data_IF_559284018421
#
_entry.id   IF_559284018421
#
_cell.length_a   1.000
_cell.length_b   1.000
_cell.length_c   1.000
_cell.angle_alpha   90.00
_cell.angle_beta   90.00
_cell.angle_gamma   90.00
#
_symmetry.space_group_name_H-M   'P 1'
#
loop_
_entity.id
_entity.type
_entity.pdbx_description
1 polymer ?
#
# COMPACT_ATOMS: atom_id res chain seq x y z
N UNK A 1 17.50 -22.31 -16.11
CA UNK A 1 18.56 -23.02 -15.87
C UNK A 1 18.18 -24.19 -14.86
N UNK A 2 19.13 -25.45 -14.79
CA UNK A 2 18.48 -26.61 -14.33
C UNK A 2 17.94 -26.20 -12.86
N UNK A 3 17.00 -26.87 -12.96
CA UNK A 3 15.73 -26.80 -11.49
C UNK A 3 16.76 -26.92 -10.31
N UNK A 4 17.37 -28.17 -10.29
CA UNK A 4 18.42 -28.48 -9.72
C UNK A 4 19.64 -27.49 -9.31
N UNK A 5 20.30 -27.09 -9.78
CA UNK A 5 21.48 -26.03 -10.06
C UNK A 5 21.01 -24.96 -9.55
N UNK A 6 19.75 -23.91 -9.89
CA UNK A 6 18.92 -22.87 -9.45
C UNK A 6 18.83 -23.40 -7.61
N UNK A 7 18.27 -24.62 -7.17
CA UNK A 7 17.90 -24.48 -5.63
C UNK A 7 19.60 -24.67 -4.75
N UNK A 8 20.59 -25.20 -5.45
CA UNK A 8 21.94 -25.47 -4.91
C UNK A 8 22.34 -23.76 -5.02
N UNK A 9 22.16 -22.86 -5.94
CA UNK A 9 22.43 -21.46 -5.95
C UNK A 9 21.51 -21.00 -4.82
N UNK A 10 20.41 -21.17 -4.71
CA UNK A 10 19.71 -20.75 -3.32
C UNK A 10 19.96 -20.87 -1.96
N UNK A 11 20.14 -22.35 -1.84
CA UNK A 11 20.86 -22.84 -0.91
C UNK A 11 21.90 -21.90 -0.32
N UNK A 12 23.13 -22.22 -1.38
CA UNK A 12 24.49 -21.85 -1.21
C UNK A 12 24.37 -20.12 -0.82
N UNK A 13 23.34 -19.49 -1.46
CA UNK A 13 23.52 -17.88 -1.32
C UNK A 13 23.11 -17.38 -0.18
N UNK A 14 22.21 -18.62 0.36
CA UNK A 14 21.41 -18.66 1.99
C UNK A 14 22.17 -18.38 2.87
N UNK A 15 23.39 -19.23 2.97
CA UNK A 15 24.38 -19.97 3.43
C UNK A 15 25.15 -18.85 3.56
N UNK A 16 25.77 -18.35 2.52
CA UNK A 16 26.65 -17.11 2.91
C UNK A 16 26.37 -15.92 3.13
N UNK A 17 24.75 -15.15 2.52
CA UNK A 17 24.30 -14.33 2.95
C UNK A 17 23.80 -14.14 4.76
N UNK A 18 23.88 -15.69 5.15
CA UNK A 18 24.01 -15.92 6.80
C UNK A 18 25.06 -15.25 7.56
N UNK A 19 26.23 -15.95 6.65
CA UNK A 19 27.56 -15.56 7.58
C UNK A 19 27.70 -14.31 7.30
N UNK A 20 27.92 -13.45 5.90
CA UNK A 20 27.56 -12.07 5.95
C UNK A 20 26.59 -10.99 7.12
N UNK A 21 25.83 -11.51 7.08
CA UNK A 21 24.56 -10.82 8.01
C UNK A 21 25.42 -11.07 9.74
N UNK A 22 26.43 -12.30 10.08
CA UNK A 22 26.50 -12.25 11.10
C UNK A 22 27.83 -11.00 11.07
N UNK A 23 28.60 -11.03 10.29
CA UNK A 23 29.80 -10.17 10.22
C UNK A 23 29.45 -8.71 10.14
N UNK A 24 27.86 -8.51 9.37
CA UNK A 24 27.56 -6.82 9.28
C UNK A 24 27.05 -6.67 10.65
N UNK A 25 26.38 -7.50 11.41
CA UNK A 25 25.82 -6.32 12.87
C UNK A 25 26.94 -6.48 13.82
N UNK A 26 28.16 -7.24 13.69
CA UNK A 26 29.46 -6.58 14.50
C UNK A 26 30.13 -5.17 13.95
N UNK A 27 29.81 -5.01 12.44
CA UNK A 27 30.70 -3.96 11.97
C UNK A 27 29.87 -2.37 12.48
N UNK A 28 28.51 -2.67 12.40
CA UNK A 28 27.15 -1.32 12.49
C UNK A 28 27.50 -0.70 11.03
N UNK A 29 27.68 -1.35 10.12
CA UNK A 29 28.24 -0.52 8.84
C UNK A 29 26.91 -0.38 7.86
N UNK A 30 25.85 -0.51 8.41
CA UNK A 30 24.64 -0.32 7.11
C UNK A 30 23.45 0.08 7.97
N UNK A 31 22.97 0.74 9.26
CA UNK A 31 21.87 1.69 10.22
C UNK A 31 21.92 2.13 8.75
N UNK A 32 21.88 3.14 8.03
CA UNK A 32 21.17 4.04 6.95
C UNK A 32 20.38 3.12 6.09
N UNK A 33 20.73 2.06 5.91
CA UNK A 33 19.57 1.00 5.11
C UNK A 33 18.18 0.74 5.35
N UNK A 34 18.67 0.57 6.86
CA UNK A 34 17.15 0.50 7.78
C UNK A 34 16.17 1.48 7.40
N UNK A 35 16.56 2.85 7.10
CA UNK A 35 15.77 4.34 6.92
C UNK A 35 14.75 3.86 5.68
N UNK A 36 15.63 3.32 4.60
CA UNK A 36 14.77 3.01 3.39
C UNK A 36 13.78 1.69 3.97
N UNK A 37 14.27 0.87 4.41
CA UNK A 37 12.84 0.00 4.69
C UNK A 37 12.28 0.53 5.17
N UNK A 38 12.43 1.73 6.31
CA UNK A 38 10.95 2.09 6.90
C UNK A 38 10.47 2.97 6.22
N UNK A 39 10.95 3.52 5.35
CA UNK A 39 10.30 4.86 4.10
C UNK A 39 9.70 3.76 3.50
N UNK A 40 9.55 2.36 3.01
CA UNK A 40 8.92 1.65 2.10
C UNK A 40 7.68 1.13 2.74
N UNK A 41 8.01 0.66 3.81
CA UNK A 41 6.65 0.15 4.72
C UNK A 41 5.74 1.67 5.17
N UNK A 42 6.27 2.59 5.84
CA UNK A 42 5.43 3.80 5.88
C UNK A 42 4.57 4.58 4.45
N UNK A 43 5.36 4.65 3.34
CA UNK A 43 4.43 4.77 2.09
C UNK A 43 3.96 4.12 1.88
N UNK A 44 3.95 2.30 1.77
CA UNK A 44 2.89 1.22 1.82
C UNK A 44 1.90 1.74 2.76
N UNK A 45 1.96 1.88 4.10
CA UNK A 45 1.14 1.75 5.06
C UNK A 45 -0.19 3.03 4.28
N UNK A 46 0.87 4.11 4.22
CA UNK A 46 -0.72 5.01 3.72
C UNK A 46 -1.21 4.89 2.73
N UNK A 47 -0.79 4.18 1.55
CA UNK A 47 -1.37 3.61 0.68
C UNK A 47 -2.54 2.26 0.86
N UNK A 48 -2.09 1.64 1.78
CA UNK A 48 -2.55 0.63 2.71
C UNK A 48 -3.76 1.09 3.24
N UNK A 49 -4.10 1.94 4.05
CA UNK A 49 -4.80 2.87 4.89
C UNK A 49 -5.94 3.28 4.08
N UNK A 50 -6.09 3.95 2.77
CA UNK A 50 -6.53 4.55 2.37
C UNK A 50 -7.42 3.45 1.20
N UNK A 51 -6.58 2.22 0.70
CA UNK A 51 -7.46 1.15 0.50
C UNK A 51 -8.10 0.36 1.62
N UNK A 52 -7.89 0.14 2.96
CA UNK A 52 -8.55 -0.15 3.59
C UNK A 52 -10.06 0.61 4.02
N UNK A 53 -10.11 2.11 3.80
CA UNK A 53 -10.81 3.41 4.37
C UNK A 53 -12.22 2.48 2.89
N UNK A 54 -11.48 2.37 1.88
CA UNK A 54 -12.64 2.57 0.76
C UNK A 54 -13.24 0.98 0.58
N UNK A 55 -12.69 -0.06 0.90
CA UNK A 55 -12.93 -0.91 1.29
C UNK A 55 -13.99 -0.91 2.56
N UNK A 56 -13.88 -0.60 3.70
CA UNK A 56 -14.47 -0.22 4.78
C UNK A 56 -16.20 0.68 4.41
N UNK A 57 -15.86 1.91 3.20
CA UNK A 57 -17.22 2.60 3.21
C UNK A 57 -17.82 1.44 1.82
N UNK A 58 -17.23 0.51 1.39
CA UNK A 58 -17.62 -0.10 0.14
C UNK A 58 -18.64 -1.09 1.19
N UNK A 59 -18.29 -2.31 2.36
CA UNK A 59 -18.99 -2.97 3.32
C UNK A 59 -19.83 -1.97 4.21
N UNK A 60 -20.15 -0.75 4.05
CA UNK A 60 -21.08 -0.19 5.14
C UNK A 60 -22.13 0.20 4.03
N UNK A 61 -22.03 0.51 2.81
CA UNK A 61 -22.90 0.83 1.68
C UNK A 61 -23.40 -0.72 1.51
N UNK A 62 -22.62 -1.55 1.00
CA UNK A 62 -23.51 -3.32 0.90
C UNK A 62 -24.51 -3.47 1.71
N UNK A 63 -23.99 -2.92 3.27
CA UNK A 63 -25.16 -3.69 4.57
C UNK A 63 -26.01 -2.47 4.31
N UNK A 64 -26.37 -1.62 4.09
CA UNK A 64 -27.05 -0.02 4.46
C UNK A 64 -27.75 0.00 3.09
N UNK A 65 -27.76 -0.66 2.43
CA UNK A 65 -28.00 -0.59 0.62
C UNK A 65 -29.38 -0.34 0.33
N UNK A 66 -30.07 -0.75 1.01
CA UNK A 66 -31.69 -0.96 0.93
C UNK A 66 -32.73 -0.32 1.78
N UNK A 67 -31.63 0.75 2.58
CA UNK A 67 -31.75 1.79 3.72
C UNK A 67 -31.80 2.70 3.51
N UNK A 68 -30.65 3.52 2.31
CA UNK A 68 -29.88 4.46 2.37
C UNK A 68 -30.56 5.25 0.90
N UNK A 69 -31.20 6.04 1.15
CA UNK A 69 -31.73 7.58 0.11
C UNK A 69 -30.35 8.34 -0.54
N UNK A 70 -31.16 8.34 -2.16
CA UNK A 70 -30.04 9.36 -2.93
C UNK A 70 -29.37 10.24 -1.88
N UNK A 71 -29.56 11.27 -0.80
CA UNK A 71 -28.75 12.09 -0.36
C UNK A 71 -28.11 11.53 0.61
N UNK A 72 -27.99 10.20 1.28
CA UNK A 72 -27.37 9.51 2.37
C UNK A 72 -26.33 9.19 1.62
N UNK A 73 -26.72 8.32 0.34
CA UNK A 73 -25.36 7.74 -0.53
C UNK A 73 -24.63 9.08 -0.88
N UNK A 74 -25.18 10.32 -1.45
CA UNK A 74 -23.79 10.96 -1.45
C UNK A 74 -23.56 11.86 -0.59
N UNK A 75 -23.91 12.06 0.74
CA UNK A 75 -23.15 12.46 1.80
C UNK A 75 -22.15 11.02 2.12
N UNK A 76 -22.17 9.58 1.83
CA UNK A 76 -21.39 9.21 2.31
C UNK A 76 -19.99 9.37 1.19
N UNK A 77 -20.29 9.41 -0.06
CA UNK A 77 -19.42 9.56 -0.92
C UNK A 77 -18.27 10.83 -0.57
N UNK A 78 -19.38 11.87 0.05
CA UNK A 78 -18.47 13.31 0.22
C UNK A 78 -17.73 12.72 1.18
N UNK A 79 -18.37 11.72 2.62
CA UNK A 79 -16.81 11.58 3.28
C UNK A 79 -15.83 10.58 3.08
N UNK A 80 -16.45 9.52 1.93
CA UNK A 80 -15.08 9.27 1.48
C UNK A 80 -14.08 9.72 0.57
N UNK A 81 -14.57 11.20 0.39
CA UNK A 81 -13.40 12.09 0.11
C UNK A 81 -12.49 12.57 0.78
N UNK A 82 -13.81 13.59 1.93
CA UNK A 82 -13.44 13.67 3.04
C UNK A 82 -12.16 13.34 3.85
N UNK A 83 -12.09 12.00 4.17
CA UNK A 83 -11.73 11.71 5.24
C UNK A 83 -10.26 11.52 4.29
N UNK A 84 -9.82 11.10 3.42
CA UNK A 84 -8.53 11.25 2.51
C UNK A 84 -7.88 12.27 2.93
N UNK A 85 -8.24 13.23 2.60
CA UNK A 85 -7.95 14.96 2.76
C UNK A 85 -7.42 14.99 4.19
N UNK A 86 -7.91 15.30 4.93
CA UNK A 86 -8.10 14.99 6.36
C UNK A 86 -6.82 14.17 7.11
N UNK A 87 -6.45 13.28 6.03
CA UNK A 87 -5.54 12.41 6.73
C UNK A 87 -4.21 12.89 5.86
N UNK A 88 -3.88 13.60 4.79
CA UNK A 88 -3.35 14.14 4.55
C UNK A 88 -2.77 15.63 5.18
N UNK A 89 -3.84 16.30 5.57
CA UNK A 89 -3.45 17.42 6.36
C UNK A 89 -2.68 17.01 7.56
N UNK A 90 -3.52 16.17 8.22
CA UNK A 90 -2.80 15.45 9.07
C UNK A 90 -1.11 14.97 9.22
N UNK A 91 -1.38 14.58 8.95
CA UNK A 91 0.08 14.17 7.98
C UNK A 91 1.29 15.16 7.76
N UNK A 92 0.58 16.34 7.29
CA UNK A 92 1.64 17.82 7.17
C UNK A 92 1.62 17.79 8.66
N UNK A 93 0.84 18.00 9.19
CA UNK A 93 1.27 18.61 10.39
C UNK A 93 2.12 18.05 11.52
N UNK A 94 1.85 16.62 11.15
CA UNK A 94 3.01 15.33 11.83
C UNK A 94 4.30 15.90 11.42
N UNK A 95 4.48 16.10 10.01
CA UNK A 95 5.95 16.52 9.94
C UNK A 95 6.50 17.58 10.66
N UNK A 96 5.94 18.80 10.15
CA UNK A 96 6.85 19.85 11.28
C UNK A 96 6.66 19.65 11.85
N UNK A 97 5.74 18.97 13.41
CA UNK A 97 5.57 18.65 14.41
C UNK A 97 7.03 17.87 15.17
N UNK A 98 7.13 17.05 14.13
CA UNK A 98 8.20 16.41 14.18
C UNK A 98 9.54 16.78 13.79
N UNK A 99 10.05 17.61 13.11
CA UNK A 99 11.03 18.34 13.08
C UNK A 99 11.24 19.15 14.18
N UNK A 100 12.22 18.62 15.28
CA UNK A 100 13.10 19.29 16.54
C UNK A 100 12.34 18.09 17.54
N UNK A 101 11.44 17.41 17.11
CA UNK A 101 11.04 16.13 18.76
C UNK A 101 11.30 15.06 17.76
N UNK A 102 12.33 14.41 17.31
CA UNK A 102 12.17 13.00 16.54
C UNK A 102 11.93 11.89 17.36
N UNK A 103 11.09 11.82 18.12
CA UNK A 103 10.84 10.89 19.60
C UNK A 103 9.33 10.59 19.63
N UNK A 104 9.34 9.59 18.86
CA UNK A 104 8.21 8.39 19.63
C UNK A 104 7.56 8.82 21.00
N UNK A 105 8.33 9.04 21.67
CA UNK A 105 8.46 9.15 23.24
C UNK A 105 8.57 10.07 23.87
N UNK A 106 8.44 11.36 23.17
CA UNK A 106 8.55 13.08 23.95
C UNK A 106 6.96 13.43 24.57
N UNK A 107 5.87 12.84 23.75
CA UNK A 107 4.33 13.60 24.00
C UNK A 107 3.80 12.69 25.20
N UNK A 108 3.45 12.61 26.64
CA UNK A 108 2.52 11.51 27.04
C UNK A 108 1.24 11.66 27.19
N UNK A 109 0.28 10.86 26.53
CA UNK A 109 -1.23 11.15 26.37
C UNK A 109 -1.60 10.12 25.22
N UNK A 110 -3.09 10.09 24.72
CA UNK A 110 -3.57 8.99 24.42
C UNK A 110 -3.18 9.31 22.94
N UNK A 111 -2.58 10.69 22.23
CA UNK A 111 -2.38 10.62 21.08
C UNK A 111 -1.03 9.51 20.71
N UNK A 112 -0.26 9.15 21.35
CA UNK A 112 0.21 8.60 21.41
C UNK A 112 0.32 7.29 20.71
N UNK A 113 -0.39 6.35 22.04
CA UNK A 113 -1.47 5.44 22.00
C UNK A 113 -1.93 4.93 20.15
N UNK A 114 -2.91 6.27 19.89
CA UNK A 114 -3.68 6.48 18.85
C UNK A 114 -2.19 6.21 16.93
N UNK A 115 -1.38 6.81 17.22
CA UNK A 115 0.03 6.74 16.59
C UNK A 115 0.72 5.85 16.56
N UNK A 116 0.83 5.00 17.49
CA UNK A 116 1.04 3.60 17.79
C UNK A 116 -0.07 2.84 16.91
N UNK A 117 -1.02 2.89 17.56
CA UNK A 117 -2.09 1.54 16.90
C UNK A 117 -2.27 1.89 15.29
N UNK A 118 -2.11 2.54 14.77
CA UNK A 118 -2.25 3.72 13.11
C UNK A 118 -0.73 2.92 12.88
N UNK A 119 -0.04 2.88 13.22
CA UNK A 119 1.65 2.74 12.63
C UNK A 119 1.62 1.51 12.82
N UNK A 120 1.40 0.47 14.05
CA UNK A 120 1.31 -1.40 13.87
C UNK A 120 0.40 -1.16 12.85
N UNK A 121 -1.08 -0.97 12.95
CA UNK A 121 -2.18 -1.58 11.78
C UNK A 121 -1.93 -1.09 10.44
N UNK A 122 -0.90 0.05 10.54
CA UNK A 122 -0.60 0.23 8.78
C UNK A 122 0.35 -0.59 8.48
N UNK A 123 1.36 -1.12 9.03
CA UNK A 123 2.94 -2.14 9.14
C UNK A 123 2.17 -3.58 9.06
N UNK A 124 0.87 -4.08 9.68
CA UNK A 124 0.69 -5.25 10.06
C UNK A 124 -0.79 -5.12 8.71
N UNK A 125 -1.31 -4.65 8.53
CA UNK A 125 -2.25 -4.54 7.20
C UNK A 125 -1.88 -4.71 6.17
N UNK A 126 -0.60 -4.30 5.73
CA UNK A 126 0.03 -4.07 4.82
C UNK A 126 0.55 -5.36 4.58
N UNK A 127 1.39 -5.87 5.39
CA UNK A 127 2.71 -6.96 5.55
C UNK A 127 1.45 -8.30 5.23
N UNK A 128 -0.09 -8.18 5.68
CA UNK A 128 -0.76 -9.13 5.67
C UNK A 128 -1.45 -9.72 4.05
N UNK A 129 -1.97 -7.65 3.69
CA UNK A 129 -2.96 -7.90 2.55
C UNK A 129 -2.03 -7.72 1.37
N UNK A 130 -1.01 -7.47 1.43
CA UNK A 130 0.08 -7.10 0.11
C UNK A 130 0.97 -8.33 0.45
N UNK A 131 1.78 -8.92 0.88
CA UNK A 131 2.23 -9.57 0.73
C UNK A 131 2.05 -11.29 1.37
N UNK A 132 1.45 -11.52 2.58
CA UNK A 132 1.24 -12.96 3.30
C UNK A 132 0.04 -13.39 2.58
N UNK A 133 -1.04 -12.87 2.37
CA UNK A 133 -2.45 -13.20 1.42
C UNK A 133 -1.97 -13.55 0.50
N UNK A 134 -1.41 -12.48 -0.40
CA UNK A 134 -1.56 -12.56 -1.91
C UNK A 134 -0.59 -13.45 -2.48
N UNK A 135 0.43 -14.00 -1.13
CA UNK A 135 1.90 -15.33 -1.36
C UNK A 135 0.71 -16.40 -1.55
N UNK A 136 -0.03 -16.87 -0.42
CA UNK A 136 -0.72 -17.56 0.15
C UNK A 136 -1.84 -18.36 -0.96
N UNK A 137 -2.34 -17.25 -1.84
CA UNK A 137 -3.21 -17.33 -2.64
C UNK A 137 -2.96 -17.35 -4.10
N UNK A 138 -1.28 -17.74 -4.47
CA UNK A 138 -0.59 -17.35 -5.58
C UNK A 138 -1.01 -16.49 -6.87
N UNK A 139 -1.42 -14.93 -6.02
CA UNK A 139 -1.85 -13.73 -7.18
C UNK A 139 -0.91 -13.38 -7.05
N UNK A 140 0.54 -13.39 -6.80
CA UNK A 140 1.90 -12.73 -7.41
C UNK A 140 2.17 -12.59 -8.63
N UNK A 141 2.17 -13.84 -9.24
CA UNK A 141 2.78 -14.03 -10.47
C UNK A 141 1.26 -13.49 -11.40
N UNK A 142 0.09 -14.05 -11.55
CA UNK A 142 -1.27 -13.51 -12.01
C UNK A 142 -0.94 -11.47 -11.98
N UNK A 143 -0.53 -10.74 -11.24
CA UNK A 143 -0.54 -9.55 -11.34
C UNK A 143 0.96 -9.41 -12.41
N UNK A 144 1.80 -9.54 -12.56
CA UNK A 144 2.74 -9.42 -13.75
C UNK A 144 2.27 -10.32 -15.16
N UNK A 145 2.07 -11.73 -15.00
CA UNK A 145 2.34 -12.42 -15.88
C UNK A 145 1.04 -12.63 -16.95
N UNK A 146 0.20 -12.50 -16.37
CA UNK A 146 -1.29 -12.36 -17.30
C UNK A 146 -1.76 -11.06 -17.49
N UNK A 147 -1.70 -10.83 -18.68
CA UNK A 147 -2.71 -10.25 -19.83
C UNK A 147 -3.80 -10.20 -19.19
N UNK A 148 -4.15 -9.30 -18.40
CA UNK A 148 -5.72 -9.29 -17.86
C UNK A 148 -6.66 -8.53 -18.42
N UNK A 149 -6.53 -8.47 -19.62
CA UNK A 149 -7.28 -7.60 -20.30
C UNK A 149 -8.36 -8.17 -20.68
N UNK A 150 -8.95 -9.25 -20.98
CA UNK A 150 -9.65 -10.23 -21.25
C UNK A 150 -11.25 -10.45 -19.97
N UNK A 151 -10.56 -10.85 -19.17
CA UNK A 151 -11.33 -10.82 -17.96
C UNK A 151 -11.57 -9.63 -17.20
N UNK A 152 -11.13 -8.84 -16.97
CA UNK A 152 -11.72 -7.55 -16.75
C UNK A 152 -12.39 -6.71 -17.30
N UNK A 153 -12.09 -6.56 -18.88
CA UNK A 153 -13.19 -6.18 -20.11
C UNK A 153 -14.70 -6.89 -19.58
N UNK A 154 -14.54 -8.15 -19.52
CA UNK A 154 -16.37 -8.82 -19.63
C UNK A 154 -16.61 -8.04 -18.45
N UNK A 155 -15.78 -7.81 -17.48
CA UNK A 155 -16.65 -8.00 -16.31
C UNK A 155 -16.59 -6.56 -15.93
N UNK A 156 -16.06 -5.52 -16.59
CA UNK A 156 -16.08 -4.14 -16.51
C UNK A 156 -17.70 -4.12 -17.33
N UNK A 157 -17.58 -4.64 -18.34
CA UNK A 157 -18.87 -4.26 -18.93
C UNK A 157 -20.05 -5.34 -18.52
N UNK A 158 -20.63 -6.13 -17.86
CA UNK A 158 -20.93 -6.52 -17.23
C UNK A 158 -21.71 -5.37 -16.14
N UNK A 159 -20.64 -4.85 -15.18
CA UNK A 159 -20.67 -3.68 -14.29
C UNK A 159 -21.24 -2.58 -14.65
N UNK A 160 -20.83 -2.43 -16.02
CA UNK A 160 -21.71 -1.08 -16.51
C UNK A 160 -22.48 -0.85 -17.15
N UNK A 161 -23.42 -2.67 -17.22
CA UNK A 161 -24.88 -2.82 -17.43
C UNK A 161 -25.81 -2.75 -16.11
N UNK A 162 -25.16 -3.45 -15.16
CA UNK A 162 -25.52 -3.66 -13.89
C UNK A 162 -25.88 -2.05 -13.09
N UNK A 163 -24.74 -1.32 -13.58
CA UNK A 163 -24.75 0.09 -12.98
C UNK A 163 -26.18 0.80 -14.17
N UNK A 164 -26.05 0.88 -14.87
CA UNK A 164 -27.16 1.57 -15.80
C UNK A 164 -28.61 0.82 -15.63
N UNK A 165 -28.62 -0.30 -15.22
CA UNK A 165 -29.93 -0.79 -14.95
C UNK A 165 -30.13 -0.62 -13.43
N UNK A 166 -29.68 -0.34 -12.13
CA UNK A 166 -29.81 -0.24 -10.81
C UNK A 166 -29.91 1.48 -11.07
N UNK A 167 -29.22 2.38 -11.75
CA UNK A 167 -29.36 3.39 -12.12
C UNK A 167 -31.05 3.90 -12.34
N UNK A 168 -31.42 3.36 -13.66
CA UNK A 168 -32.69 3.29 -14.10
C UNK A 168 -33.90 3.37 -12.90
N UNK A 169 -33.36 2.21 -12.34
CA UNK A 169 -35.02 1.75 -10.65
C UNK A 169 -33.98 2.61 -9.95
N UNK A 170 -33.38 4.03 -9.99
CA UNK A 170 -33.47 4.86 -8.56
C UNK A 170 -32.41 3.97 -7.38
N UNK A 171 -31.61 3.26 -7.67
CA UNK A 171 -31.00 2.27 -6.70
C UNK A 171 -29.95 2.62 -6.33
N UNK A 172 -29.89 3.98 -6.01
CA UNK A 172 -28.47 4.63 -6.18
C UNK A 172 -27.01 4.24 -5.08
N UNK A 173 -27.41 3.45 -4.29
CA UNK A 173 -26.83 2.49 -3.41
C UNK A 173 -26.18 1.41 -4.24
N UNK A 174 -27.04 0.62 -4.64
CA UNK A 174 -26.22 -0.32 -5.51
C UNK A 174 -25.69 -0.23 -6.88
N UNK A 175 -25.66 0.88 -7.62
CA UNK A 175 -24.91 1.71 -8.31
C UNK A 175 -23.76 1.97 -7.70
N UNK A 176 -23.55 2.59 -6.34
CA UNK A 176 -22.47 3.59 -6.28
C UNK A 176 -21.63 2.15 -6.01
N UNK A 177 -22.20 0.97 -5.28
CA UNK A 177 -21.58 -0.41 -4.87
C UNK A 177 -20.59 -1.29 -6.18
N UNK A 178 -20.69 -1.27 -7.75
CA UNK A 178 -20.23 -1.11 -8.51
C UNK A 178 -19.46 -0.85 -8.68
N UNK A 179 -19.06 1.12 -9.01
CA UNK A 179 -18.31 1.90 -8.57
C UNK A 179 -17.40 1.67 -8.23
N UNK A 180 -17.13 1.71 -6.19
CA UNK A 180 -16.40 0.74 -5.67
C UNK A 180 -15.50 -0.37 -5.66
N UNK A 181 -16.53 -1.43 -6.01
CA UNK A 181 -15.94 -2.58 -6.16
C UNK A 181 -14.89 -2.80 -7.46
N UNK A 182 -15.06 -2.07 -8.60
CA UNK A 182 -14.42 -1.36 -9.97
C UNK A 182 -12.86 -0.69 -9.05
N UNK A 183 -12.83 0.32 -8.14
CA UNK A 183 -12.05 0.77 -7.67
C UNK A 183 -11.14 0.12 -6.48
N UNK A 184 -11.90 -0.97 -5.78
CA UNK A 184 -10.90 -1.62 -5.12
C UNK A 184 -10.13 -2.76 -6.12
N UNK A 185 -10.75 -3.39 -6.87
CA UNK A 185 -10.02 -4.12 -8.07
C UNK A 185 -8.63 -3.14 -8.46
N UNK A 186 -9.25 -1.91 -9.09
CA UNK A 186 -8.20 -1.26 -9.72
C UNK A 186 -6.80 -1.23 -8.49
N UNK A 187 -7.03 -0.96 -7.45
CA UNK A 187 -6.18 -0.37 -6.25
C UNK A 187 -5.75 -1.69 -5.93
N UNK A 188 -6.45 -3.07 -6.04
CA UNK A 188 -5.90 -3.95 -5.68
C UNK A 188 -4.73 -4.56 -6.35
N UNK A 189 -4.85 -4.06 -8.03
CA UNK A 189 -4.40 -4.47 -8.92
C UNK A 189 -2.88 -3.35 -8.99
N UNK A 190 -2.99 -2.29 -8.57
CA UNK A 190 -1.83 -1.25 -8.55
C UNK A 190 -1.24 -1.59 -6.92
N UNK A 191 -2.16 -2.17 -6.15
CA UNK A 191 -1.06 -2.40 -4.51
C UNK A 191 -0.29 -3.85 -5.34
N UNK A 192 -1.18 -5.05 -6.09
CA UNK A 192 0.06 -5.93 -5.83
C UNK A 192 1.19 -5.30 -7.13
N UNK A 193 0.90 -4.70 -7.91
CA UNK A 193 2.30 -4.47 -8.80
C UNK A 193 3.24 -3.16 -8.01
N UNK A 194 2.96 -2.45 -7.18
CA UNK A 194 3.82 -1.68 -6.35
C UNK A 194 4.73 -2.64 -5.14
N UNK A 195 3.55 -3.85 -4.83
CA UNK A 195 4.32 -4.74 -3.85
C UNK A 195 5.46 -5.82 -4.05
N UNK A 196 5.35 -5.81 -5.45
CA UNK A 196 6.66 -6.19 -6.57
C UNK A 196 7.56 -5.41 -6.58
N UNK A 197 7.19 -3.85 -7.29
CA UNK A 197 8.26 -2.89 -7.52
C UNK A 197 9.47 -2.79 -6.21
N UNK A 198 8.48 -2.67 -4.88
CA UNK A 198 8.72 -2.42 -3.62
C UNK A 198 10.10 -3.28 -2.91
N UNK A 199 9.73 -4.71 -3.69
CA UNK A 199 10.70 -5.72 -3.24
C UNK A 199 12.37 -5.45 -3.44
N UNK A 200 12.52 -4.67 -4.43
CA UNK A 200 14.02 -4.24 -4.22
C UNK A 200 14.19 -2.84 -3.35
N UNK A 201 13.67 -1.76 -3.09
CA UNK A 201 13.75 -1.07 -2.04
C UNK A 201 13.61 -1.77 -0.15
N UNK A 202 12.67 -3.02 -0.23
CA UNK A 202 12.81 -3.48 0.55
C UNK A 202 14.14 -4.48 0.84
N UNK A 203 14.52 -5.23 -0.04
CA UNK A 203 15.82 -5.89 -0.14
C UNK A 203 17.13 -5.19 0.55
N UNK A 204 17.42 -3.96 -0.06
CA UNK A 204 18.29 -2.97 -0.15
C UNK A 204 18.35 -2.09 1.43
N UNK A 205 16.95 -1.77 1.79
CA UNK A 205 16.63 -2.15 3.20
C UNK A 205 17.12 -2.63 4.62
N UNK A 206 16.72 -3.99 3.88
CA UNK A 206 16.68 -5.44 5.02
C UNK A 206 18.32 -5.95 4.66
N UNK A 207 19.41 -5.10 4.16
CA UNK A 207 20.20 -5.18 4.34
C UNK A 207 20.94 -5.96 5.41
N UNK A 208 21.00 -5.03 6.14
CA UNK A 208 21.43 -5.78 7.53
C UNK A 208 20.82 -7.25 7.82
N UNK A 209 19.89 -7.90 7.47
CA UNK A 209 19.04 -8.88 7.29
C UNK A 209 19.84 -9.52 5.95
N UNK A 210 20.99 -10.11 5.44
CA UNK A 210 21.20 -10.11 4.01
C UNK A 210 20.78 -11.36 3.48
N UNK A 211 20.26 -12.54 4.45
CA UNK A 211 19.37 -13.27 3.74
C UNK A 211 17.92 -12.81 3.40
N UNK A 212 17.10 -12.27 4.28
CA UNK A 212 15.62 -11.52 4.13
C UNK A 212 16.33 -10.84 2.43
N UNK A 213 17.15 -9.91 2.73
CA UNK A 213 17.70 -9.31 1.26
C UNK A 213 17.45 -9.82 0.01
N UNK A 214 17.93 -10.95 0.28
CA UNK A 214 18.48 -12.41 -0.67
C UNK A 214 17.48 -12.53 -1.42
N UNK A 215 17.00 -12.93 -0.26
CA UNK A 215 15.42 -13.83 -0.70
C UNK A 215 14.67 -12.88 -1.54
N UNK A 216 14.56 -12.03 -1.56
CA UNK A 216 13.58 -10.65 -1.84
C UNK A 216 14.47 -10.96 -2.83
N UNK A 217 15.79 -10.37 -3.23
CA UNK A 217 16.27 -9.70 -5.03
C UNK A 217 15.88 -11.23 -5.88
N UNK A 218 16.44 -12.71 -5.05
CA UNK A 218 16.26 -13.84 -6.27
C UNK A 218 15.08 -13.68 -6.81
N UNK A 219 13.52 -13.18 -5.54
CA UNK A 219 12.19 -13.31 -6.20
C UNK A 219 12.08 -12.40 -6.86
N UNK A 220 12.34 -10.90 -6.93
CA UNK A 220 12.46 -10.16 -8.19
C UNK A 220 12.80 -10.57 -9.00
N UNK A 221 14.11 -10.86 -9.44
CA UNK A 221 14.82 -11.25 -10.96
C UNK A 221 14.14 -12.47 -11.03
N UNK A 222 13.54 -13.17 -10.64
CA UNK A 222 12.78 -14.19 -11.28
C UNK A 222 11.41 -14.35 -11.80
N UNK A 223 10.51 -12.94 -10.85
CA UNK A 223 9.43 -12.70 -11.52
C UNK A 223 9.71 -11.38 -12.90
N UNK A 224 10.63 -10.99 -12.80
CA UNK A 224 10.74 -9.93 -13.29
C UNK A 224 11.54 -10.23 -15.15
N UNK A 225 12.70 -11.17 -14.62
CA UNK A 225 14.06 -11.28 -15.71
C UNK A 225 13.47 -12.44 -15.99
N UNK A 226 13.20 -13.78 -15.43
CA UNK A 226 13.17 -14.98 -15.83
C UNK A 226 11.68 -15.38 -16.10
N UNK A 227 10.81 -14.20 -15.78
CA UNK A 227 9.30 -14.93 -15.85
C UNK A 227 9.24 -16.52 -15.60
N UNK A 228 9.39 -17.02 -14.36
CA UNK A 228 9.75 -18.78 -14.15
C UNK A 228 8.69 -18.57 -13.31
N UNK A 229 8.09 -19.68 -12.81
CA UNK A 229 7.29 -19.87 -11.73
C UNK A 229 8.27 -20.38 -10.63
N UNK A 230 7.21 -18.97 -9.84
CA UNK A 230 8.34 -19.25 -8.37
C UNK A 230 8.07 -20.78 -7.77
N UNK A 231 8.54 -21.67 -7.20
CA UNK A 231 8.48 -23.05 -6.21
C UNK A 231 8.20 -23.09 -5.07
N UNK A 232 7.51 -23.73 -4.51
CA UNK A 232 6.73 -23.66 -3.11
C UNK A 232 7.30 -23.62 -1.82
N UNK A 233 8.97 -23.90 -1.86
CA UNK A 233 10.22 -23.74 -1.27
C UNK A 233 10.43 -21.64 -1.16
N UNK A 234 10.92 -21.27 -2.46
CA UNK A 234 10.99 -19.95 -2.50
C UNK A 234 9.71 -19.16 -1.99
N UNK A 235 8.60 -19.25 -2.34
CA UNK A 235 7.38 -18.77 -1.91
C UNK A 235 7.15 -19.17 0.22
N UNK A 236 7.76 -20.26 0.51
CA UNK A 236 7.82 -20.32 2.15
C UNK A 236 8.68 -19.20 2.51
N UNK A 237 9.72 -19.25 1.64
CA UNK A 237 11.20 -18.73 2.53
C UNK A 237 10.71 -17.37 2.02
N UNK A 238 10.44 -16.39 1.29
CA UNK A 238 9.87 -15.12 1.05
C UNK A 238 8.71 -14.88 2.10
N UNK A 239 7.71 -15.91 2.34
CA UNK A 239 6.44 -15.48 3.27
C UNK A 239 7.43 -15.30 4.87
N UNK A 240 8.08 -16.25 4.66
CA UNK A 240 8.99 -16.25 6.36
C UNK A 240 9.37 -14.96 6.48
N UNK A 241 10.12 -14.26 5.40
CA UNK A 241 10.97 -13.22 5.40
C UNK A 241 10.22 -11.70 5.66
N UNK A 242 8.95 -12.16 4.85
CA UNK A 242 7.74 -11.00 5.12
C UNK A 242 7.51 -10.92 6.34
N UNK A 243 6.87 -11.90 7.31
CA UNK A 243 6.58 -12.20 8.18
C UNK A 243 7.52 -11.91 9.34
N UNK A 244 8.81 -12.07 9.46
CA UNK A 244 10.42 -11.57 9.97
C UNK A 244 10.55 -9.68 9.65
N UNK A 245 10.08 -9.57 8.41
CA UNK A 245 10.56 -7.93 8.14
C UNK A 245 8.98 -7.45 9.56
N UNK A 246 7.70 -7.81 9.08
CA UNK A 246 7.08 -7.22 9.98
C UNK A 246 7.14 -7.09 11.57
N UNK A 247 7.69 -8.63 12.03
CA UNK A 247 7.97 -8.64 13.24
C UNK A 247 8.96 -7.40 13.77
N UNK A 248 10.39 -7.51 13.01
CA UNK A 248 11.15 -6.33 13.20
C UNK A 248 10.54 -4.98 13.07
N UNK A 249 9.63 -4.53 11.82
CA UNK A 249 9.40 -3.18 11.64
C UNK A 249 8.32 -2.47 12.86
N UNK A 250 7.60 -3.83 13.80
CA UNK A 250 6.93 -3.81 14.67
C UNK A 250 7.36 -2.97 15.97
N UNK A 251 8.41 -4.20 16.46
CA UNK A 251 9.04 -4.12 17.60
C UNK A 251 10.50 -2.78 17.28
N UNK A 252 10.73 -2.66 16.65
CA UNK A 252 11.95 -1.68 16.68
C UNK A 252 11.86 -0.69 16.98
N UNK A 253 10.63 0.53 16.99
CA UNK A 253 10.57 1.71 17.72
C UNK A 253 10.41 1.46 19.50
N UNK A 254 10.54 0.40 19.80
CA UNK A 254 10.13 -0.31 21.30
C UNK A 254 11.65 -0.49 21.64
N UNK A 255 12.32 -1.61 20.80
CA UNK A 255 13.30 -2.00 21.27
C UNK A 255 14.27 -1.51 21.55
N UNK A 256 15.51 -0.64 22.15
CA UNK A 256 16.08 0.09 21.71
C UNK A 256 17.37 -0.79 20.93
N UNK A 257 17.43 -1.46 19.63
CA UNK A 257 18.09 -1.31 18.61
C UNK A 257 19.00 -0.48 18.59
N UNK A 258 20.92 -0.72 18.34
CA UNK A 258 21.69 0.38 17.87
C UNK A 258 21.55 0.90 17.05
N UNK A 259 21.40 -0.08 16.10
CA UNK A 259 20.98 0.63 14.15
C UNK A 259 19.97 1.65 14.34
N UNK A 260 18.53 1.53 15.61
CA UNK A 260 17.52 2.33 15.12
C UNK A 260 17.66 3.39 15.63
N UNK A 261 18.89 3.62 17.29
CA UNK A 261 19.38 5.15 17.97
C UNK A 261 20.01 6.14 16.48
N UNK A 262 20.88 4.80 15.60
CA UNK A 262 21.78 6.20 14.52
C UNK A 262 20.37 6.84 13.45
N UNK A 263 19.21 5.81 13.20
CA UNK A 263 18.49 6.48 12.20
C UNK A 263 17.53 7.68 12.97
N UNK A 264 17.39 7.66 14.56
CA UNK A 264 16.20 8.15 14.96
C UNK A 264 16.17 9.63 15.03
N UNK A 265 17.22 10.49 14.03
CA UNK A 265 17.05 11.86 13.99
C UNK A 265 16.54 11.56 12.44
N UNK A 266 16.19 10.87 11.63
CA UNK A 266 15.97 10.77 10.05
C UNK A 266 14.23 10.42 10.34
N UNK A 267 13.70 10.07 11.70
CA UNK A 267 12.72 9.52 11.66
C UNK A 267 11.02 10.34 10.99
N UNK A 268 11.58 11.42 11.17
CA UNK A 268 10.59 12.36 10.56
C UNK A 268 10.42 12.35 9.08
N UNK A 269 11.50 11.81 8.47
CA UNK A 269 11.22 11.58 6.95
C UNK A 269 10.37 10.51 6.76
N UNK A 270 10.58 9.54 7.72
CA UNK A 270 9.04 8.18 7.33
C UNK A 270 7.47 9.13 7.13
N UNK A 271 7.59 10.43 7.66
CA UNK A 271 5.98 10.98 8.02
C UNK A 271 5.73 11.41 6.27
N UNK A 272 6.71 11.67 5.82
CA UNK A 272 6.93 12.18 4.19
C UNK A 272 6.53 10.75 3.28
N UNK A 273 7.04 9.75 3.50
CA UNK A 273 6.80 8.55 3.22
C UNK A 273 5.32 8.24 3.08
N UNK A 274 4.88 8.15 4.28
CA UNK A 274 3.50 7.96 4.66
C UNK A 274 2.25 9.07 3.89
N UNK A 275 2.70 10.71 3.69
CA UNK A 275 2.14 11.17 3.18
C UNK A 275 1.68 11.16 1.75
N UNK A 276 3.43 10.95 1.12
CA UNK A 276 3.70 10.13 -0.47
C UNK A 276 2.61 9.29 -0.53
N UNK A 277 2.61 7.97 0.20
CA UNK A 277 1.78 7.04 -0.17
C UNK A 277 0.19 7.54 0.25
N UNK A 278 -0.26 7.99 0.95
CA UNK A 278 -1.84 8.61 1.07
C UNK A 278 -2.07 9.64 0.43
N UNK A 279 -1.02 10.34 -0.60
CA UNK A 279 -1.60 11.08 -1.50
C UNK A 279 -1.74 10.71 -2.77
N UNK A 280 -0.95 9.57 -3.17
CA UNK A 280 -0.62 8.17 -4.49
C UNK A 280 -2.01 8.05 -4.26
N UNK A 281 -2.56 7.10 -3.27
CA UNK A 281 -3.63 6.30 -3.21
C UNK A 281 -4.57 6.81 -3.56
N UNK A 282 -4.98 8.43 -2.62
CA UNK A 282 -6.36 9.13 -2.88
C UNK A 282 -6.10 9.72 -4.40
N UNK A 283 -5.17 10.16 -5.10
CA UNK A 283 -4.97 10.43 -6.19
C UNK A 283 -5.60 9.20 -7.16
N UNK A 284 -5.35 8.42 -7.31
CA UNK A 284 -5.33 7.36 -7.84
C UNK A 284 -6.78 6.82 -7.77
N UNK A 285 -7.26 7.01 -6.62
CA UNK A 285 -8.58 6.93 -6.22
C UNK A 285 -9.92 7.48 -6.74
N UNK A 286 -9.37 9.24 -6.56
CA UNK A 286 -10.08 10.22 -7.39
C UNK A 286 -10.35 9.88 -8.69
N UNK A 287 -9.02 10.19 -9.34
CA UNK A 287 -9.04 9.98 -10.98
C UNK A 287 -9.66 8.44 -11.25
N UNK A 288 -9.71 7.65 -10.80
CA UNK A 288 -11.05 6.22 -11.33
C UNK A 288 -12.41 7.43 -11.24
N UNK A 289 -12.88 7.90 -9.69
CA UNK A 289 -13.97 8.47 -10.12
C UNK A 289 -14.44 9.32 -10.93
N UNK A 290 -13.32 10.10 -11.48
CA UNK A 290 -13.57 10.89 -12.21
C UNK A 290 -13.89 10.43 -13.99
N UNK A 291 -13.36 9.38 -13.83
CA UNK A 291 -13.01 8.29 -15.15
C UNK A 291 -14.24 7.86 -15.55
N UNK A 292 -14.94 7.10 -14.37
CA UNK A 292 -16.31 6.36 -14.13
C UNK A 292 -17.14 7.53 -14.81
N UNK A 293 -17.39 8.47 -14.00
CA UNK A 293 -18.27 9.47 -14.16
C UNK A 293 -18.77 9.98 -15.85
N UNK A 294 -17.50 9.85 -16.59
CA UNK A 294 -17.38 10.70 -18.04
C UNK A 294 -17.71 11.89 -17.68
N UNK A 295 -16.76 12.61 -16.28
CA UNK A 295 -16.34 14.05 -15.90
C UNK A 295 -15.56 14.62 -16.56
N UNK A 296 -15.03 14.17 -17.95
CA UNK A 296 -13.93 15.01 -18.67
C UNK A 296 -13.34 16.62 -17.58
N UNK A 297 -12.04 16.43 -17.42
CA UNK A 297 -11.17 17.43 -16.49
C UNK A 297 -11.88 18.92 -17.53
N UNK A 298 -12.06 18.96 -18.78
CA UNK A 298 -12.45 20.05 -19.37
C UNK A 298 -13.42 20.94 -18.96
N UNK A 299 -14.71 19.57 -18.66
CA UNK A 299 -15.93 20.26 -18.51
C UNK A 299 -15.94 20.56 -17.22
N UNK A 300 -15.51 20.31 -15.86
CA UNK A 300 -14.94 20.92 -14.91
C UNK A 300 -14.11 22.39 -14.69
N UNK A 301 -13.56 22.29 -15.96
CA UNK A 301 -12.43 23.63 -15.99
C UNK A 301 -12.98 24.44 -16.73
N UNK A 302 -14.30 24.32 -17.64
CA UNK A 302 -14.88 24.85 -18.49
C UNK A 302 -16.08 25.79 -17.45
N UNK A 303 -16.84 25.11 -16.24
CA UNK A 303 -17.81 25.60 -15.59
C UNK A 303 -17.12 26.55 -14.43
N UNK A 304 -15.70 25.91 -13.74
CA UNK A 304 -14.75 26.96 -13.18
C UNK A 304 -14.60 28.38 -13.91
N UNK A 305 -14.38 28.57 -14.92
CA UNK A 305 -14.20 29.08 -16.30
C UNK A 305 -15.09 30.21 -16.66
N UNK A 306 -16.80 29.34 -16.23
CA UNK A 306 -17.79 30.27 -16.53
C UNK A 306 -17.88 31.22 -15.37
N UNK A 307 -18.54 30.43 -13.93
CA UNK A 307 -18.01 30.34 -12.45
C UNK A 307 -17.00 32.07 -12.07
N UNK A 308 -16.10 31.94 -13.17
CA UNK A 308 -15.40 33.01 -13.05
C UNK A 308 -16.06 34.73 -14.22
N UNK A 309 -15.99 33.89 -15.39
CA UNK A 309 -16.91 35.26 -15.95
C UNK A 309 -17.84 35.98 -15.46
N UNK A 310 -19.12 35.21 -15.04
CA UNK A 310 -20.47 35.37 -14.20
C UNK A 310 -20.05 36.44 -12.95
N UNK A 311 -18.94 36.49 -12.23
CA UNK A 311 -18.75 36.90 -11.75
C UNK A 311 -17.27 38.29 -11.53
N UNK A 312 -17.49 38.87 -12.75
CA UNK A 312 -17.01 39.94 -13.39
C UNK A 312 -17.44 40.75 -13.97
N UNK A 313 -19.04 40.42 -14.30
CA UNK A 313 -19.83 41.13 -14.38
C UNK A 313 -20.96 41.86 -13.38
#
# INVERSE_FOLDING_TARGET
>A
MDKKRFQIFYFIGLAITTVLMIIFIFLNALSFTFLIFFWVLKFLSGFGLILSIIKGFTVILDKLKDKLDKTQVTLLILFEIIIPVLFIIYSIYKIFSSIGNPAFSSEAGLMIVFDTLIFIYGIVSLLLNLYIIQLIREQFQDAVIKKGKIKSGAKKVGRNIKKKYFGLRKEYAKAQIQDQKTFTEMLDVWRNKLAIYLLIPIAIGSLIFTPIAFICIIFWLKIFILDEKIETLERIGLLCSMITIGVIACLAPFVNFPFFADIAIYLWTMNIFYMIGITLATLIFVRGILQLKKINFESIKDKIQDIKEEKKD
#
